data_IF_767935491257
#
_entry.id   IF_767935491257
#
_cell.length_a   1.000
_cell.length_b   1.000
_cell.length_c   1.000
_cell.angle_alpha   90.00
_cell.angle_beta   90.00
_cell.angle_gamma   90.00
#
_symmetry.space_group_name_H-M   'P 1'
#
loop_
_entity.id
_entity.type
_entity.pdbx_description
1 polymer ?
#
# COMPACT_ATOMS: atom_id res chain seq x y z
N UNK A 1 0.49 -44.31 -36.45
CA UNK A 1 -0.98 -44.56 -35.53
C UNK A 1 -0.95 -42.95 -34.83
N UNK A 2 -1.82 -42.37 -35.29
CA UNK A 2 -1.98 -41.04 -34.82
C UNK A 2 -2.81 -41.36 -33.51
N UNK A 3 -2.38 -41.09 -32.45
CA UNK A 3 -3.22 -41.13 -30.82
C UNK A 3 -4.28 -39.73 -31.13
N UNK A 4 -5.47 -40.19 -30.98
CA UNK A 4 -6.11 -39.17 -30.92
C UNK A 4 -6.28 -38.22 -29.81
N UNK A 5 -5.90 -36.72 -29.22
CA UNK A 5 -5.70 -36.28 -28.07
C UNK A 5 -7.25 -36.18 -27.58
N UNK A 6 -7.60 -36.85 -26.31
CA UNK A 6 -8.51 -36.53 -25.83
C UNK A 6 -8.51 -35.32 -24.54
N UNK A 7 -8.89 -34.26 -24.69
CA UNK A 7 -9.08 -33.23 -23.59
C UNK A 7 -9.36 -33.70 -22.59
N UNK A 8 -8.73 -33.55 -21.25
CA UNK A 8 -9.49 -33.66 -19.84
C UNK A 8 -11.06 -32.89 -19.95
N UNK A 9 -11.62 -33.83 -18.61
CA UNK A 9 -12.74 -33.01 -18.46
C UNK A 9 -12.26 -31.23 -17.90
N UNK A 10 -11.36 -31.16 -17.07
CA UNK A 10 -11.11 -30.64 -15.94
C UNK A 10 -9.40 -30.01 -16.40
N UNK A 11 -9.07 -29.00 -16.63
CA UNK A 11 -7.78 -28.79 -16.96
C UNK A 11 -7.09 -28.05 -15.20
N UNK A 12 -6.19 -28.03 -15.30
CA UNK A 12 -5.37 -27.73 -13.89
C UNK A 12 -5.16 -26.15 -14.05
N UNK A 13 -5.68 -25.43 -14.85
CA UNK A 13 -5.86 -24.09 -14.88
C UNK A 13 -7.41 -23.84 -14.56
N UNK A 14 -8.28 -24.55 -14.56
CA UNK A 14 -9.93 -24.68 -14.02
C UNK A 14 -9.24 -25.01 -12.72
N UNK A 15 -8.93 -25.78 -12.17
CA UNK A 15 -8.87 -25.87 -10.34
C UNK A 15 -8.45 -24.57 -9.85
N UNK A 16 -7.89 -23.67 -10.74
CA UNK A 16 -7.07 -22.65 -9.57
C UNK A 16 -7.95 -21.44 -8.81
N UNK A 17 -8.02 -21.62 -7.74
CA UNK A 17 -8.56 -20.34 -6.92
C UNK A 17 -8.16 -19.25 -7.35
N UNK A 18 -9.04 -17.71 -6.87
CA UNK A 18 -9.03 -16.63 -7.12
C UNK A 18 -7.46 -16.32 -6.12
N UNK A 19 -7.27 -17.02 -4.99
CA UNK A 19 -6.19 -16.38 -3.97
C UNK A 19 -4.57 -17.50 -5.05
N UNK A 20 -5.07 -18.67 -6.16
CA UNK A 20 -4.05 -19.38 -6.00
C UNK A 20 -3.30 -18.32 -7.61
N UNK A 21 -4.49 -17.82 -8.47
CA UNK A 21 -4.23 -16.28 -9.31
C UNK A 21 -3.25 -15.60 -9.03
N UNK A 22 -4.09 -15.19 -8.00
CA UNK A 22 -3.60 -14.05 -7.06
C UNK A 22 -2.11 -14.13 -7.04
N UNK A 23 -1.96 -15.29 -5.63
CA UNK A 23 -0.26 -15.53 -6.32
C UNK A 23 0.39 -15.84 -7.32
N UNK A 24 0.19 -16.62 -8.03
CA UNK A 24 0.66 -16.60 -9.57
C UNK A 24 0.63 -14.94 -10.41
N UNK A 25 0.14 -13.69 -9.80
CA UNK A 25 0.46 -12.55 -10.45
C UNK A 25 1.07 -11.30 -9.49
N UNK A 26 1.81 -11.92 -8.68
CA UNK A 26 2.67 -11.57 -7.17
C UNK A 26 3.21 -10.57 -8.36
N UNK A 27 3.98 -11.19 -9.00
CA UNK A 27 5.37 -10.59 -9.83
C UNK A 27 4.89 -9.85 -11.32
N UNK A 28 3.68 -9.69 -11.59
CA UNK A 28 3.26 -9.29 -12.74
C UNK A 28 2.33 -8.19 -12.44
N UNK A 29 2.54 -7.52 -13.86
CA UNK A 29 1.94 -5.57 -13.34
C UNK A 29 1.37 -5.74 -15.09
N UNK A 30 -0.08 -5.07 -15.05
CA UNK A 30 -0.77 -5.04 -15.80
C UNK A 30 -0.36 -4.53 -17.34
N UNK A 31 -0.68 -4.79 -18.83
CA UNK A 31 -0.16 -4.34 -19.74
C UNK A 31 -1.14 -3.59 -19.65
N UNK A 32 -0.77 -2.28 -20.42
CA UNK A 32 -1.96 -1.41 -20.90
C UNK A 32 -1.94 -1.44 -22.28
N UNK A 33 -0.89 -1.14 -23.15
CA UNK A 33 -0.34 -1.04 -24.21
C UNK A 33 1.06 -2.61 -24.11
N UNK A 34 0.04 -3.54 -25.27
CA UNK A 34 0.98 -4.73 -25.45
C UNK A 34 2.16 -4.37 -26.43
N UNK A 35 1.84 -3.95 -27.70
CA UNK A 35 3.05 -3.21 -28.50
C UNK A 35 4.28 -2.78 -27.86
N UNK A 36 4.40 -2.19 -26.23
CA UNK A 36 5.54 -1.64 -25.47
C UNK A 36 6.01 -2.48 -25.05
N UNK A 37 5.27 -3.93 -25.02
CA UNK A 37 6.00 -5.55 -24.41
C UNK A 37 7.34 -6.24 -25.27
N UNK A 38 8.68 -6.17 -24.58
CA UNK A 38 9.43 -6.52 -25.27
C UNK A 38 9.78 -7.83 -25.42
N UNK A 39 9.87 -8.67 -26.46
CA UNK A 39 9.85 -9.98 -27.17
C UNK A 39 11.02 -10.76 -26.20
N UNK A 40 10.24 -12.00 -25.65
CA UNK A 40 10.92 -12.61 -24.66
C UNK A 40 10.17 -12.72 -23.44
N UNK A 41 9.37 -11.24 -23.11
CA UNK A 41 8.97 -11.39 -21.73
C UNK A 41 8.06 -12.35 -21.22
N UNK A 42 8.00 -12.96 -20.39
CA UNK A 42 7.16 -13.38 -19.78
C UNK A 42 5.42 -13.16 -19.52
N UNK A 43 4.28 -13.58 -20.24
CA UNK A 43 2.97 -12.92 -20.22
C UNK A 43 2.18 -14.32 -19.63
N UNK A 44 1.17 -13.60 -18.96
CA UNK A 44 -0.05 -14.33 -17.97
C UNK A 44 -1.18 -13.33 -18.99
N UNK A 45 -2.29 -13.81 -18.73
CA UNK A 45 -3.61 -13.27 -18.82
C UNK A 45 -4.71 -13.69 -18.81
N UNK A 46 -5.76 -13.25 -19.29
CA UNK A 46 -7.54 -13.20 -19.05
C UNK A 46 -7.80 -13.04 -20.53
N UNK A 47 -8.33 -14.07 -20.91
CA UNK A 47 -9.22 -13.69 -22.43
C UNK A 47 -10.65 -13.72 -21.39
N UNK A 48 -11.50 -12.82 -21.80
CA UNK A 48 -12.87 -12.48 -22.44
C UNK A 48 -14.00 -13.82 -22.66
N UNK A 49 -14.82 -14.81 -22.15
CA UNK A 49 -15.21 -15.50 -23.13
C UNK A 49 -16.54 -14.81 -22.95
N UNK A 50 -17.17 -14.15 -23.88
CA UNK A 50 -18.33 -13.33 -24.22
C UNK A 50 -19.66 -14.13 -24.32
N UNK A 51 -19.66 -15.61 -24.07
CA UNK A 51 -20.75 -16.80 -24.15
C UNK A 51 -20.93 -16.67 -22.62
N UNK A 52 -19.68 -17.37 -21.65
CA UNK A 52 -20.29 -17.41 -20.09
C UNK A 52 -20.41 -16.25 -19.60
N UNK A 53 -19.88 -14.90 -20.19
CA UNK A 53 -19.93 -13.37 -19.61
C UNK A 53 -18.55 -13.95 -18.51
N UNK A 54 -17.59 -14.99 -18.59
CA UNK A 54 -16.48 -15.26 -18.14
C UNK A 54 -15.05 -14.84 -17.83
N UNK A 55 -14.09 -14.60 -17.39
CA UNK A 55 -12.78 -14.14 -17.81
C UNK A 55 -12.15 -15.41 -17.01
N UNK A 56 -11.11 -16.11 -18.32
CA UNK A 56 -10.32 -16.67 -17.91
C UNK A 56 -9.13 -16.97 -18.26
N UNK A 57 -8.81 -17.62 -16.64
CA UNK A 57 -6.97 -17.49 -16.80
C UNK A 57 -5.73 -18.18 -17.36
N UNK A 58 -5.39 -17.70 -17.74
CA UNK A 58 -4.01 -18.78 -18.79
C UNK A 58 -2.82 -18.50 -18.18
N UNK A 59 -2.30 -19.46 -17.80
CA UNK A 59 -0.62 -19.18 -17.25
C UNK A 59 0.19 -18.72 -18.17
N UNK A 60 -0.15 -18.63 -19.80
CA UNK A 60 0.86 -17.99 -20.30
C UNK A 60 2.33 -18.49 -20.97
N UNK A 61 2.99 -17.72 -21.41
CA UNK A 61 4.39 -18.14 -21.71
C UNK A 61 5.05 -17.20 -22.36
N UNK A 62 6.33 -17.02 -22.96
CA UNK A 62 6.84 -16.00 -23.04
C UNK A 62 7.01 -15.54 -24.85
N UNK A 63 6.66 -14.03 -24.90
CA UNK A 63 6.58 -13.32 -25.88
C UNK A 63 7.45 -13.63 -26.97
N UNK A 64 7.06 -14.08 -28.56
CA UNK A 64 7.63 -14.48 -29.34
C UNK A 64 7.13 -13.44 -30.71
N UNK A 65 6.29 -12.94 -30.66
CA UNK A 65 5.73 -12.28 -31.87
C UNK A 65 4.66 -11.45 -31.73
N UNK A 66 4.61 -9.70 -32.37
CA UNK A 66 3.07 -9.56 -32.17
C UNK A 66 2.96 -8.99 -33.64
N UNK A 67 1.42 -9.18 -33.88
CA UNK A 67 0.95 -9.23 -35.07
C UNK A 67 1.33 -7.96 -35.84
N UNK A 68 1.29 -7.38 -36.91
CA UNK A 68 1.81 -5.89 -37.26
C UNK A 68 -0.14 -4.89 -36.96
N UNK A 69 -0.71 -5.85 -36.83
CA UNK A 69 -1.62 -5.86 -37.22
C UNK A 69 -2.88 -5.32 -35.85
N UNK A 70 -2.02 -5.86 -34.93
CA UNK A 70 -2.50 -5.86 -33.14
C UNK A 70 -3.73 -6.70 -33.01
N UNK A 71 -3.64 -7.81 -33.98
CA UNK A 71 -4.92 -8.83 -33.63
C UNK A 71 -4.44 -9.69 -33.12
N UNK A 72 -3.21 -10.81 -33.28
CA UNK A 72 -2.91 -11.40 -32.06
C UNK A 72 -1.66 -11.00 -31.46
N UNK A 73 -1.10 -12.00 -30.75
CA UNK A 73 -0.03 -12.64 -30.44
C UNK A 73 0.82 -13.59 -30.72
N UNK A 74 1.95 -14.27 -30.25
CA UNK A 74 2.60 -15.81 -30.36
C UNK A 74 3.10 -15.60 -29.14
N UNK A 75 2.43 -16.85 -28.09
CA UNK A 75 3.59 -16.98 -26.81
C UNK A 75 4.25 -18.41 -27.22
N UNK A 76 5.47 -18.52 -26.70
CA UNK A 76 6.04 -20.10 -26.45
C UNK A 76 6.53 -20.10 -25.17
N UNK A 77 6.53 -21.21 -24.74
CA UNK A 77 6.78 -22.22 -23.93
C UNK A 77 8.19 -22.84 -23.73
N UNK A 78 9.23 -22.09 -25.42
CA UNK A 78 10.13 -23.13 -25.72
C UNK A 78 10.25 -24.18 -26.41
N UNK A 79 8.81 -24.94 -25.75
CA UNK A 79 8.71 -26.47 -27.10
C UNK A 79 7.41 -25.85 -28.37
N UNK A 80 6.44 -25.45 -27.71
CA UNK A 80 5.11 -24.95 -28.30
C UNK A 80 5.29 -23.83 -28.65
N UNK A 81 4.91 -23.09 -29.95
CA UNK A 81 4.21 -21.68 -29.83
C UNK A 81 2.51 -22.08 -30.24
N UNK A 82 1.97 -20.98 -29.59
CA UNK A 82 0.49 -20.55 -29.63
C UNK A 82 0.00 -19.09 -30.41
N UNK A 83 -1.05 -18.95 -30.99
CA UNK A 83 -1.22 -17.27 -30.62
C UNK A 83 -2.09 -17.19 -30.17
N UNK A 84 -2.89 -15.76 -29.36
CA UNK A 84 -3.39 -15.50 -28.07
C UNK A 84 -4.05 -13.91 -29.15
N UNK A 85 -5.48 -13.98 -29.30
CA UNK A 85 -6.34 -13.05 -29.85
C UNK A 85 -6.23 -11.50 -29.39
N UNK A 86 -5.51 -10.65 -29.20
CA UNK A 86 -5.43 -8.98 -28.70
C UNK A 86 -6.94 -8.70 -28.21
N UNK A 87 -7.64 -8.44 -29.18
CA UNK A 87 -9.16 -8.43 -28.59
C UNK A 87 -9.34 -9.28 -27.48
N UNK A 88 -10.29 -8.74 -26.45
CA UNK A 88 -10.66 -9.11 -25.33
C UNK A 88 -10.07 -9.81 -24.58
N UNK A 89 -8.64 -9.32 -24.58
CA UNK A 89 -7.97 -10.40 -23.78
C UNK A 89 -6.86 -8.90 -22.75
N UNK A 90 -6.60 -9.48 -21.17
CA UNK A 90 -5.79 -8.28 -20.57
C UNK A 90 -5.17 -9.14 -20.49
N UNK A 91 -3.95 -8.74 -20.68
CA UNK A 91 -2.06 -8.93 -20.76
C UNK A 91 -1.57 -8.67 -19.17
N UNK A 92 -0.41 -9.36 -18.28
CA UNK A 92 0.10 -9.39 -17.52
C UNK A 92 1.00 -9.68 -17.43
N UNK A 93 2.35 -8.71 -17.63
CA UNK A 93 3.78 -8.96 -18.22
C UNK A 93 4.40 -9.23 -16.82
N UNK A 94 5.36 -10.28 -16.49
CA UNK A 94 6.18 -10.38 -15.41
C UNK A 94 7.21 -9.31 -15.36
N UNK A 95 7.33 -8.77 -14.51
CA UNK A 95 8.77 -7.76 -14.32
C UNK A 95 10.07 -7.78 -14.18
N UNK A 96 11.02 -7.79 -15.05
CA UNK A 96 12.46 -8.02 -14.62
C UNK A 96 12.83 -7.64 -13.54
N UNK A 97 14.18 -8.26 -12.93
CA UNK A 97 14.93 -7.93 -11.33
C UNK A 97 14.71 -6.47 -11.18
N UNK A 98 14.78 -5.52 -12.40
CA UNK A 98 15.41 -4.38 -12.45
C UNK A 98 13.70 -3.35 -11.99
N UNK A 99 13.02 -3.80 -12.56
CA UNK A 99 11.49 -2.94 -12.64
C UNK A 99 11.21 -3.65 -11.31
N UNK A 100 11.30 -5.20 -10.75
CA UNK A 100 10.70 -5.20 -9.61
C UNK A 100 11.59 -4.18 -8.85
N UNK A 101 12.80 -4.37 -8.40
CA UNK A 101 13.27 -3.27 -7.40
C UNK A 101 12.85 -1.97 -7.45
N UNK A 102 12.69 -1.32 -8.61
CA UNK A 102 12.15 0.23 -8.59
C UNK A 102 11.23 0.29 -8.09
N UNK A 103 9.88 -1.13 -8.46
CA UNK A 103 8.81 -0.80 -7.42
C UNK A 103 8.95 -0.81 -6.44
N UNK A 104 9.32 -2.15 -5.95
CA UNK A 104 9.57 -2.01 -3.99
C UNK A 104 10.19 -0.68 -3.19
N UNK A 105 11.19 -0.07 -4.56
CA UNK A 105 11.78 0.87 -3.94
C UNK A 105 10.54 2.46 -3.77
N UNK A 106 9.86 2.59 -4.78
CA UNK A 106 8.61 3.62 -4.52
C UNK A 106 7.78 3.06 -3.37
N UNK A 107 7.07 1.55 -3.30
CA UNK A 107 6.13 1.46 -2.58
C UNK A 107 7.09 1.83 -0.91
N UNK A 108 8.15 1.43 -0.73
CA UNK A 108 8.82 1.84 0.19
C UNK A 108 8.49 2.87 0.72
N UNK A 109 9.48 4.36 -0.40
CA UNK A 109 9.27 5.71 -0.03
C UNK A 109 7.68 6.14 0.05
N UNK A 110 7.02 5.47 -0.54
CA UNK A 110 5.67 6.29 -0.12
C UNK A 110 5.37 6.03 1.11
N UNK A 111 6.04 4.75 2.02
CA UNK A 111 5.08 4.43 3.31
C UNK A 111 6.12 5.45 4.03
N UNK A 112 7.35 5.37 3.58
CA UNK A 112 8.97 6.63 4.59
C UNK A 112 7.95 7.73 4.38
N UNK A 113 7.53 8.34 3.54
CA UNK A 113 6.80 9.89 2.95
C UNK A 113 5.44 9.81 4.46
N UNK A 114 4.58 8.99 4.26
CA UNK A 114 3.79 9.05 5.08
C UNK A 114 4.21 8.89 6.75
N UNK A 115 4.81 7.90 6.92
CA UNK A 115 5.58 8.26 8.78
C UNK A 115 6.49 9.75 9.22
N UNK A 116 7.21 9.94 7.94
CA UNK A 116 7.44 11.16 7.81
C UNK A 116 6.45 12.56 8.28
N UNK A 117 5.26 12.76 7.55
CA UNK A 117 4.73 13.13 8.01
C UNK A 117 3.81 13.45 8.81
N UNK A 118 3.93 11.93 9.56
CA UNK A 118 3.03 11.81 11.23
C UNK A 118 4.24 12.18 12.25
N UNK A 119 5.77 11.86 11.91
CA UNK A 119 6.59 11.98 12.57
C UNK A 119 6.30 14.02 13.14
N UNK A 120 6.72 14.78 11.59
CA UNK A 120 6.66 15.90 11.75
C UNK A 120 5.11 16.78 12.65
N UNK A 121 3.48 16.51 12.36
CA UNK A 121 2.98 16.13 13.13
C UNK A 121 3.08 16.48 14.83
N UNK A 122 3.79 15.28 15.41
CA UNK A 122 3.94 14.79 16.40
C UNK A 122 4.97 15.64 16.83
N UNK A 123 6.04 16.24 16.20
CA UNK A 123 7.07 17.11 16.91
C UNK A 123 6.40 18.46 17.09
N UNK A 124 5.65 18.83 15.79
CA UNK A 124 5.06 20.37 16.06
C UNK A 124 3.75 20.43 17.21
N UNK A 125 3.43 18.81 17.86
CA UNK A 125 2.21 18.75 18.81
C UNK A 125 3.10 18.98 20.20
N UNK A 126 4.35 18.52 20.17
CA UNK A 126 5.16 18.33 21.34
C UNK A 126 5.85 19.65 21.66
N UNK A 127 6.13 20.18 20.60
CA UNK A 127 6.88 21.83 20.81
C UNK A 127 5.51 22.96 21.41
N UNK A 128 4.05 22.57 20.54
CA UNK A 128 2.90 23.50 21.31
C UNK A 128 2.73 22.75 22.94
N UNK A 129 2.44 21.31 22.95
CA UNK A 129 2.89 21.55 24.44
C UNK A 129 3.77 21.46 25.44
N UNK A 130 5.11 21.43 25.05
CA UNK A 130 6.20 21.92 26.19
C UNK A 130 5.71 23.68 26.41
N UNK A 131 5.12 24.51 25.30
CA UNK A 131 5.15 25.86 25.28
C UNK A 131 4.06 26.44 26.40
N UNK A 132 3.07 25.60 26.24
CA UNK A 132 2.02 25.35 27.01
C UNK A 132 2.06 24.94 29.08
N UNK A 133 2.99 24.11 29.04
CA UNK A 133 3.29 23.59 30.31
C UNK A 133 4.25 24.60 30.81
N UNK A 134 5.08 25.37 29.86
CA UNK A 134 6.04 26.44 30.43
C UNK A 134 5.24 27.04 31.24
N UNK A 135 4.02 27.71 30.21
CA UNK A 135 2.97 28.75 30.89
C UNK A 135 2.48 28.95 32.13
N UNK A 136 1.72 27.08 32.10
CA UNK A 136 1.32 26.74 33.28
C UNK A 136 2.38 26.85 34.91
N UNK A 137 3.90 26.24 34.72
CA UNK A 137 4.36 26.28 35.48
C UNK A 137 4.30 28.20 36.32
N UNK A 138 4.63 28.95 35.34
CA UNK A 138 5.29 30.22 35.45
C UNK A 138 3.60 30.71 36.43
N UNK A 139 2.32 30.64 36.08
CA UNK A 139 1.23 31.39 36.48
C UNK A 139 1.45 29.91 37.93
N UNK A 140 1.21 28.75 38.08
CA UNK A 140 1.63 27.95 39.67
C UNK A 140 2.76 28.94 40.17
N UNK A 141 3.83 29.16 39.53
CA UNK A 141 4.75 29.95 40.77
C UNK A 141 4.18 31.29 41.35
N UNK A 142 3.45 32.04 40.54
CA UNK A 142 3.03 33.47 40.88
C UNK A 142 1.32 32.88 41.88
N UNK A 143 0.48 32.10 41.92
CA UNK A 143 -0.24 31.44 42.36
C UNK A 143 0.03 31.11 43.89
N UNK A 144 1.30 30.15 43.67
CA UNK A 144 1.89 30.27 45.59
C UNK A 144 2.39 31.36 46.41
N UNK A 145 3.20 32.05 44.95
CA UNK A 145 3.14 33.46 46.51
C UNK A 145 2.44 34.53 47.06
N UNK A 146 1.28 34.00 45.78
CA UNK A 146 -0.26 34.92 46.56
C UNK A 146 -0.89 34.40 47.71
N UNK A 147 -0.72 32.97 47.82
CA UNK A 147 -1.47 32.20 48.91
C UNK A 147 -0.46 32.14 49.79
N UNK A 148 0.91 32.83 50.17
CA UNK A 148 1.45 32.82 51.12
C UNK A 148 1.54 34.10 51.59
N UNK A 149 1.45 35.33 50.76
CA UNK A 149 1.24 36.34 51.06
C UNK A 149 -0.68 36.57 51.71
N UNK A 150 -1.41 35.72 51.32
CA UNK A 150 -2.68 35.29 51.67
C UNK A 150 -2.61 35.03 53.14
N UNK A 151 -1.73 34.16 53.66
CA UNK A 151 -1.88 33.17 55.02
C UNK A 151 -0.98 34.00 55.89
N UNK A 152 -0.33 35.13 55.31
CA UNK A 152 0.19 35.50 56.37
C UNK A 152 -0.61 37.06 56.64
N UNK A 153 -1.19 37.37 55.81
CA UNK A 153 -1.84 38.17 56.30
C UNK A 153 -3.33 37.85 57.30
N UNK A 154 -3.80 36.56 57.04
CA UNK A 154 -4.85 35.65 57.79
C UNK A 154 -4.16 35.79 59.22
N UNK A 155 -3.39 35.22 58.85
CA UNK A 155 -2.18 34.70 60.50
C UNK A 155 -2.34 36.64 61.33
N UNK A 156 -1.91 37.28 60.75
CA UNK A 156 -1.77 38.80 61.03
C UNK A 156 -3.32 38.95 61.65
N UNK A 157 -4.20 39.11 60.79
CA UNK A 157 -5.92 39.28 61.27
C UNK A 157 -5.86 38.52 62.56
N UNK A 158 -5.94 37.13 62.91
CA UNK A 158 -6.18 36.08 63.81
C UNK A 158 -5.47 36.33 64.87
N UNK A 159 -4.38 37.13 64.91
CA UNK A 159 -3.38 37.82 65.71
C UNK A 159 -4.32 38.78 66.93
N UNK A 160 -4.35 39.59 65.79
CA UNK A 160 -5.09 41.10 66.03
C UNK A 160 -7.00 40.55 66.93
N UNK A 161 -7.47 39.48 66.08
CA UNK A 161 -8.91 39.23 66.91
C UNK A 161 -8.60 38.59 68.31
N UNK A 162 -7.37 37.94 68.14
CA UNK A 162 -7.34 37.18 69.85
C UNK A 162 -6.69 38.39 70.77
N UNK A 163 -5.72 39.36 70.45
CA UNK A 163 -5.57 40.42 70.98
C UNK A 163 -7.08 41.03 71.48
N UNK A 164 -7.68 41.23 71.28
CA UNK A 164 -9.05 41.64 71.38
C UNK A 164 -10.10 41.15 72.20
N UNK A 165 -10.26 40.08 71.69
CA UNK A 165 -11.23 39.21 72.67
C UNK A 165 -10.12 38.84 74.27
N UNK A 166 -8.82 39.32 73.99
CA UNK A 166 -8.38 38.96 75.78
C UNK A 166 -8.24 39.95 76.51
N UNK A 167 -9.09 41.48 76.37
CA UNK A 167 -8.99 42.63 76.75
C UNK A 167 -11.06 42.64 77.52
#
# INVERSE_FOLDING_TARGET
>A
MTSIYQRPNITYQERLTNTDIKEKLKDYIIVEDINNVEIGTHLRYFIYDNISKTKKFRLGGNLCKIDNLGRFLTLTNGHIKWSVQIPNTIFYKKLSNEEYKEELKKEIMTELESDNNDLIKAKKLIKNLNIKIKNLIEENIILKKNNDKLNNQLTNINIQINKKLKK
#
